data_IF_861544137870
#
_entry.id   IF_861544137870
#
_cell.length_a   1.000
_cell.length_b   1.000
_cell.length_c   1.000
_cell.angle_alpha   90.00
_cell.angle_beta   90.00
_cell.angle_gamma   90.00
#
_symmetry.space_group_name_H-M   'P 1'
#
loop_
_entity.id
_entity.type
_entity.pdbx_description
1 polymer ?
#
# COMPACT_ATOMS: atom_id res chain seq x y z
N UNK A 1 36.95 -23.20 -5.41
CA UNK A 1 36.24 -22.80 -4.58
C UNK A 1 34.89 -23.42 -4.81
N UNK A 2 33.90 -24.20 -3.80
CA UNK A 2 32.74 -24.53 -3.94
C UNK A 2 31.59 -23.44 -3.32
N UNK A 3 31.21 -22.82 -4.55
CA UNK A 3 30.10 -21.82 -3.91
C UNK A 3 28.67 -22.24 -3.18
N UNK A 4 29.12 -22.43 -2.10
CA UNK A 4 27.40 -22.87 -2.08
C UNK A 4 26.28 -22.00 -2.51
N UNK A 5 25.42 -22.59 -2.97
CA UNK A 5 24.43 -21.88 -3.95
C UNK A 5 23.74 -21.22 -2.53
N UNK A 6 23.48 -19.97 -2.98
CA UNK A 6 22.96 -18.02 -2.42
C UNK A 6 21.57 -18.70 -2.24
N UNK A 7 20.58 -18.66 -1.10
CA UNK A 7 19.80 -19.15 -0.82
C UNK A 7 18.57 -18.07 -0.54
N UNK A 8 18.00 -17.82 -1.50
CA UNK A 8 17.05 -16.73 -1.90
C UNK A 8 15.88 -17.16 -1.58
N UNK A 9 15.62 -18.12 -1.40
CA UNK A 9 14.34 -18.68 -0.57
C UNK A 9 14.50 -19.18 1.15
N UNK A 10 13.35 -19.19 1.45
CA UNK A 10 13.17 -19.78 2.80
C UNK A 10 11.58 -19.97 3.63
N UNK A 11 11.12 -20.77 4.11
CA UNK A 11 10.29 -21.38 4.45
C UNK A 11 9.42 -19.91 5.03
N UNK A 12 10.10 -18.72 5.67
CA UNK A 12 9.67 -17.42 6.26
C UNK A 12 9.29 -16.38 4.93
N UNK A 13 9.37 -16.73 3.86
CA UNK A 13 9.04 -16.28 2.38
C UNK A 13 7.90 -16.57 2.39
N UNK A 14 7.01 -17.20 2.42
CA UNK A 14 5.30 -17.64 2.65
C UNK A 14 5.08 -16.55 3.67
N UNK A 15 5.05 -16.48 4.47
CA UNK A 15 4.75 -15.14 5.85
C UNK A 15 4.92 -14.02 5.53
N UNK A 16 6.00 -13.58 5.10
CA UNK A 16 6.33 -12.18 3.98
C UNK A 16 5.76 -11.75 3.31
N UNK A 17 5.13 -12.49 2.33
CA UNK A 17 4.48 -12.57 1.18
C UNK A 17 3.52 -12.58 1.39
N UNK A 18 2.28 -13.08 2.59
CA UNK A 18 1.21 -12.77 2.83
C UNK A 18 0.93 -11.53 3.75
N UNK A 19 2.08 -11.05 4.70
CA UNK A 19 1.84 -9.62 5.10
C UNK A 19 1.78 -8.93 3.93
N UNK A 20 3.15 -8.62 2.88
CA UNK A 20 3.71 -7.71 1.94
C UNK A 20 2.29 -7.03 1.01
N UNK A 21 1.90 -8.82 0.49
CA UNK A 21 0.96 -8.64 -0.71
C UNK A 21 -0.61 -8.27 -0.23
N UNK A 22 -1.25 -8.62 1.17
CA UNK A 22 -2.04 -8.05 1.69
C UNK A 22 -2.30 -6.76 1.65
N UNK A 23 -1.34 -6.08 2.56
CA UNK A 23 -0.78 -4.58 2.72
C UNK A 23 -1.60 -4.36 1.27
N UNK A 24 -0.82 -4.58 0.23
CA UNK A 24 -0.65 -4.02 -0.61
C UNK A 24 -2.24 -4.13 -1.53
N UNK A 25 -2.65 -5.02 -1.70
CA UNK A 25 -4.36 -5.36 -1.89
C UNK A 25 -5.36 -4.41 -1.23
N UNK A 26 -4.70 -4.03 0.75
CA UNK A 26 -5.72 -3.53 1.65
C UNK A 26 -5.89 -1.85 0.65
N UNK A 27 -4.27 -1.73 0.60
CA UNK A 27 -3.94 -0.41 -0.34
C UNK A 27 -4.96 -0.25 -1.47
N UNK A 28 -4.87 -1.54 -2.24
CA UNK A 28 -5.94 -1.16 -3.50
C UNK A 28 -7.31 -1.17 -2.99
N UNK A 29 -7.87 -1.74 -2.42
CA UNK A 29 -8.99 -2.21 -1.99
C UNK A 29 -10.08 -0.63 -1.42
N UNK A 30 -8.63 -0.05 -0.93
CA UNK A 30 -9.23 0.82 0.32
C UNK A 30 -9.08 2.27 -0.90
N UNK A 31 -8.32 2.38 -1.68
CA UNK A 31 -8.23 3.88 -2.76
C UNK A 31 -9.55 3.22 -3.63
N UNK A 32 -10.21 2.12 -4.12
CA UNK A 32 -11.51 1.78 -5.24
C UNK A 32 -12.49 1.94 -4.04
N UNK A 33 -12.57 1.50 -2.98
CA UNK A 33 -13.49 1.55 -1.90
C UNK A 33 -14.11 3.10 -1.61
N UNK A 34 -12.93 4.21 -1.21
CA UNK A 34 -13.16 5.28 -0.97
C UNK A 34 -13.29 6.10 -1.93
N UNK A 35 -13.13 5.77 -2.95
CA UNK A 35 -13.28 6.70 -4.60
C UNK A 35 -15.00 6.11 -4.65
N UNK A 36 -15.66 5.16 -4.39
CA UNK A 36 -16.89 4.69 -4.64
C UNK A 36 -17.56 5.43 -3.50
N UNK A 37 -17.05 4.97 -2.40
CA UNK A 37 -18.18 5.06 -1.28
C UNK A 37 -18.43 6.73 -0.76
N UNK A 38 -17.57 7.86 -1.09
CA UNK A 38 -17.63 8.68 -0.61
C UNK A 38 -17.69 9.77 -1.80
N UNK A 39 -17.50 10.00 -3.01
CA UNK A 39 -17.38 10.26 -4.48
C UNK A 39 -18.43 9.94 -5.50
N UNK A 40 -18.70 8.59 -5.05
CA UNK A 40 -19.79 7.78 -6.60
C UNK A 40 -18.86 7.76 -7.37
N UNK A 41 -17.33 7.48 -7.42
CA UNK A 41 -16.74 7.46 -8.59
C UNK A 41 -16.91 6.04 -9.42
N UNK A 42 -16.91 5.97 -10.82
CA UNK A 42 -17.43 4.91 -11.34
C UNK A 42 -16.28 3.44 -10.92
N UNK A 43 -17.36 2.19 -9.98
CA UNK A 43 -15.86 1.49 -9.53
C UNK A 43 -15.40 0.56 -11.00
N UNK A 44 -15.82 0.29 -12.11
CA UNK A 44 -15.21 -0.65 -12.99
C UNK A 44 -14.25 0.44 -13.76
N UNK A 45 -14.32 2.33 -14.17
CA UNK A 45 -13.17 2.79 -14.17
C UNK A 45 -12.44 2.67 -13.34
N UNK A 46 -12.44 2.55 -12.17
CA UNK A 46 -11.37 2.49 -11.51
C UNK A 46 -10.63 0.90 -11.18
N UNK A 47 -11.23 0.07 -11.91
CA UNK A 47 -10.53 -1.65 -11.77
C UNK A 47 -9.86 -0.91 -12.77
N UNK A 48 -10.07 -0.97 -13.94
CA UNK A 48 -9.71 -1.41 -15.53
C UNK A 48 -8.41 0.18 -16.01
N UNK A 49 -8.64 1.30 -15.43
CA UNK A 49 -8.05 2.38 -15.66
C UNK A 49 -6.68 2.76 -14.95
N UNK A 50 -7.37 2.73 -13.31
CA UNK A 50 -6.19 3.00 -12.59
C UNK A 50 -6.00 2.05 -11.72
N UNK A 51 -6.35 0.92 -11.30
CA UNK A 51 -6.06 0.03 -10.65
C UNK A 51 -4.37 -0.92 -11.80
N UNK A 52 -4.13 -1.27 -12.52
CA UNK A 52 -3.10 -1.65 -13.31
C UNK A 52 -2.05 -1.13 -13.37
N UNK A 53 -2.01 0.38 -13.79
CA UNK A 53 -0.85 1.37 -13.47
C UNK A 53 -0.29 1.57 -12.44
N UNK A 54 -1.44 1.68 -11.41
CA UNK A 54 -0.74 1.22 -9.56
C UNK A 54 -0.15 0.18 -9.08
N UNK A 55 -1.04 -0.92 -9.69
CA UNK A 55 -0.37 -3.16 -9.22
C UNK A 55 1.39 -2.37 -10.28
N UNK A 56 1.16 -2.03 -11.40
CA UNK A 56 2.50 -2.05 -12.12
C UNK A 56 3.66 -1.47 -11.22
N UNK A 57 3.68 -0.97 -10.52
CA UNK A 57 4.03 0.13 -9.79
C UNK A 57 4.72 -0.69 -8.82
N UNK A 58 4.07 -1.40 -8.16
CA UNK A 58 4.24 -3.09 -7.17
C UNK A 58 5.25 -3.68 -7.41
N UNK A 59 4.77 -4.19 -8.70
CA UNK A 59 5.57 -5.12 -9.71
C UNK A 59 7.13 -4.87 -9.96
N UNK A 60 7.06 -3.39 -10.43
CA UNK A 60 8.67 -3.10 -10.86
C UNK A 60 9.69 -3.05 -9.68
N UNK A 61 8.86 -2.81 -8.39
CA UNK A 61 9.72 -1.44 -7.27
C UNK A 61 9.90 -3.25 -6.88
N UNK A 62 9.44 -4.17 -6.53
CA UNK A 62 9.28 -5.39 -5.81
C UNK A 62 10.19 -6.16 -6.93
N UNK A 63 10.01 -6.51 -7.53
CA UNK A 63 11.53 -6.96 -8.77
C UNK A 63 12.46 -6.23 -8.95
N UNK A 64 12.69 -5.05 -8.79
CA UNK A 64 13.83 -4.33 -8.31
C UNK A 64 14.49 -4.72 -7.01
N UNK A 65 13.79 -4.44 -6.30
CA UNK A 65 14.26 -5.07 -4.86
C UNK A 65 14.83 -6.81 -4.51
N UNK A 66 14.17 -7.65 -5.41
CA UNK A 66 14.11 -9.23 -5.57
C UNK A 66 16.05 -8.96 -5.98
N UNK A 67 15.95 -8.33 -7.42
CA UNK A 67 16.84 -8.22 -7.83
C UNK A 67 18.44 -7.38 -6.94
N UNK A 68 18.30 -6.52 -6.10
CA UNK A 68 19.20 -5.91 -5.85
C UNK A 68 19.43 -6.65 -3.94
N UNK A 69 18.40 -7.56 -3.47
CA UNK A 69 19.16 -8.42 -2.67
C UNK A 69 19.45 -9.39 -3.01
N UNK A 70 19.67 -10.46 -4.13
CA UNK A 70 20.20 -10.80 -4.71
C UNK A 70 21.57 -10.64 -5.41
N UNK A 71 21.65 -9.29 -5.49
CA UNK A 71 23.22 -9.03 -5.82
C UNK A 71 23.74 -8.67 -4.24
N UNK A 72 23.41 -8.35 -3.33
CA UNK A 72 23.61 -8.05 -2.01
C UNK A 72 24.36 -9.10 -1.19
N UNK A 73 23.35 -10.52 -1.47
CA UNK A 73 23.56 -11.64 -0.70
C UNK A 73 24.60 -12.42 -1.89
N UNK A 74 25.21 -12.11 -3.23
CA UNK A 74 26.51 -12.22 -3.60
C UNK A 74 27.29 -11.47 -3.31
N UNK A 75 27.49 -10.59 -3.06
CA UNK A 75 28.93 -9.29 -2.57
C UNK A 75 29.08 -9.88 -1.07
N UNK A 76 27.86 -10.54 -0.55
CA UNK A 76 28.32 -10.17 1.20
C UNK A 76 28.88 -11.46 1.39
N UNK A 77 27.99 -12.68 0.26
CA UNK A 77 28.58 -13.81 0.50
C UNK A 77 27.12 -14.85 1.97
N UNK A 78 26.32 -13.88 2.45
CA UNK A 78 25.47 -13.95 2.95
C UNK A 78 23.85 -14.94 2.69
N UNK A 79 23.56 -15.93 3.18
CA UNK A 79 22.16 -16.55 2.79
C UNK A 79 21.47 -16.03 3.49
N UNK A 80 21.03 -15.03 3.96
CA UNK A 80 19.92 -14.59 5.34
C UNK A 80 19.72 -13.36 4.71
N UNK A 81 19.89 -12.55 3.48
CA UNK A 81 19.64 -11.30 3.07
C UNK A 81 18.09 -11.00 3.19
N UNK A 82 17.18 -10.29 3.46
CA UNK A 82 15.56 -9.78 3.29
C UNK A 82 15.63 -8.81 2.37
N UNK A 83 15.08 -8.86 1.28
CA UNK A 83 14.43 -8.35 0.31
C UNK A 83 13.58 -6.81 0.92
N UNK A 84 13.95 -5.21 -0.11
CA UNK A 84 13.47 -4.35 0.93
C UNK A 84 11.93 -5.08 0.67
N UNK A 85 10.99 -4.45 1.40
CA UNK A 85 9.41 -4.94 0.56
C UNK A 85 9.26 -2.94 0.13
N UNK A 86 8.16 -3.15 -1.06
CA UNK A 86 7.68 -2.35 -1.57
C UNK A 86 6.21 -2.07 -1.97
N UNK A 87 5.32 -1.26 -1.51
CA UNK A 87 4.40 -1.59 -2.37
C UNK A 87 3.25 0.24 -1.87
N UNK A 88 1.91 0.13 -2.42
CA UNK A 88 1.32 1.59 -2.20
C UNK A 88 1.83 1.87 -0.76
N UNK A 89 1.79 3.47 -1.43
CA UNK A 89 1.63 4.66 0.13
C UNK A 89 0.03 4.66 0.51
N UNK A 90 -0.04 3.97 1.85
CA UNK A 90 -1.13 4.53 2.33
C UNK A 90 -1.31 5.48 2.80
N UNK A 91 -0.63 6.08 3.40
CA UNK A 91 -0.77 7.84 3.22
C UNK A 91 -1.74 8.60 2.48
N UNK A 92 -0.55 8.36 0.93
CA UNK A 92 -0.82 8.86 -0.02
C UNK A 92 -2.20 8.60 -0.66
N UNK A 93 -2.53 6.91 -0.44
CA UNK A 93 -3.90 7.25 -1.09
C UNK A 93 -4.76 7.68 -0.04
N UNK A 94 -4.76 7.49 1.31
CA UNK A 94 -5.90 8.65 1.34
C UNK A 94 -6.01 9.94 0.66
N UNK A 95 -5.02 10.45 0.77
CA UNK A 95 -4.23 11.81 0.35
C UNK A 95 -4.52 12.12 -1.05
N UNK A 96 -4.45 11.20 -1.60
CA UNK A 96 -4.57 11.18 -3.54
C UNK A 96 -6.64 11.29 -3.79
N UNK A 97 -7.11 10.10 -2.85
CA UNK A 97 -8.40 10.05 -2.99
C UNK A 97 -9.62 11.08 -2.03
N UNK A 98 -8.95 11.54 -1.25
CA UNK A 98 -9.61 12.64 -0.30
C UNK A 98 -9.44 13.75 -1.10
N UNK A 99 -7.97 14.70 -1.05
CA UNK A 99 -7.77 15.63 -1.74
C UNK A 99 -7.30 15.99 -3.06
N UNK A 100 -7.31 14.79 -4.04
CA UNK A 100 -7.24 14.88 -5.18
C UNK A 100 -7.76 14.55 -6.09
N UNK A 101 -8.84 13.36 -6.47
CA UNK A 101 -9.21 12.78 -7.12
C UNK A 101 -10.90 12.59 -7.33
N UNK A 102 -10.81 12.30 -6.13
CA UNK A 102 -12.66 12.93 -5.51
C UNK A 102 -12.86 14.53 -5.78
N UNK A 103 -12.25 15.47 -5.38
CA UNK A 103 -12.47 16.84 -5.39
C UNK A 103 -12.76 17.03 -6.94
N UNK A 104 -11.19 16.38 -7.64
CA UNK A 104 -11.45 16.62 -9.39
C UNK A 104 -12.72 15.79 -9.85
N UNK A 105 -12.82 14.81 -9.68
CA UNK A 105 -14.13 14.22 -9.90
C UNK A 105 -15.49 14.98 -9.51
N UNK A 106 -15.94 15.54 -8.17
CA UNK A 106 -16.57 16.12 -8.11
C UNK A 106 -16.58 17.37 -8.81
N UNK A 107 -15.79 17.81 -9.21
CA UNK A 107 -15.62 19.38 -9.91
C UNK A 107 -16.07 19.20 -11.23
N UNK A 108 -15.71 18.00 -11.71
CA UNK A 108 -15.78 17.84 -13.21
C UNK A 108 -17.78 17.28 -13.40
N UNK A 109 -18.07 16.90 -12.92
CA UNK A 109 -19.71 16.74 -12.07
C UNK A 109 -20.65 18.45 -12.09
N UNK A 110 -19.72 18.75 -11.04
CA UNK A 110 -20.05 20.07 -11.15
C UNK A 110 -19.90 20.99 -12.39
N UNK A 111 -18.98 20.71 -13.21
CA UNK A 111 -18.46 22.18 -14.36
C UNK A 111 -19.80 21.09 -15.42
N UNK A 112 -20.37 20.10 -15.42
CA UNK A 112 -21.71 19.32 -16.80
C UNK A 112 -20.78 18.60 -17.22
N UNK A 113 -19.52 17.74 -16.75
CA UNK A 113 -18.89 17.15 -18.09
C UNK A 113 -19.91 15.21 -17.37
N UNK A 114 -20.08 14.95 -18.47
CA UNK A 114 -20.81 13.33 -18.48
C UNK A 114 -19.98 12.24 -17.16
N UNK A 115 -20.50 11.25 -16.62
CA UNK A 115 -19.95 11.08 -15.64
C UNK A 115 -18.56 9.85 -16.31
N UNK A 116 -18.47 9.78 -17.57
CA UNK A 116 -17.38 9.29 -17.71
C UNK A 116 -16.34 10.16 -18.28
N UNK A 117 -16.46 11.67 -18.51
CA UNK A 117 -15.37 12.44 -18.95
C UNK A 117 -14.98 13.36 -17.67
N UNK A 118 -15.57 12.66 -16.48
CA UNK A 118 -15.23 13.76 -15.15
C UNK A 118 -14.70 12.44 -14.88
N UNK A 119 -14.60 11.08 -14.87
CA UNK A 119 -13.66 9.81 -14.59
C UNK A 119 -12.36 10.00 -15.26
N UNK A 120 -11.95 10.21 -16.78
CA UNK A 120 -11.13 10.29 -17.40
C UNK A 120 -10.32 11.80 -17.21
N UNK A 121 -11.05 12.56 -16.85
CA UNK A 121 -10.60 14.22 -16.70
C UNK A 121 -9.75 13.53 -15.09
N UNK A 122 -10.35 13.19 -14.21
CA UNK A 122 -9.98 12.54 -12.80
C UNK A 122 -8.67 11.87 -13.21
N UNK A 123 -8.93 10.45 -13.69
CA UNK A 123 -7.69 9.86 -13.94
C UNK A 123 -6.56 10.61 -14.60
N UNK A 124 -6.81 11.44 -15.66
CA UNK A 124 -5.75 12.09 -16.28
C UNK A 124 -4.88 13.29 -15.35
N UNK A 125 -5.87 13.63 -14.03
CA UNK A 125 -5.25 14.69 -13.19
C UNK A 125 -4.39 13.94 -12.21
N UNK A 126 -4.65 12.20 -12.09
CA UNK A 126 -3.91 11.72 -11.30
C UNK A 126 -2.73 11.00 -11.81
N UNK A 127 -2.66 11.16 -13.25
CA UNK A 127 -1.52 10.40 -13.92
C UNK A 127 -0.38 11.91 -13.70
N UNK A 128 -0.85 13.04 -14.16
CA UNK A 128 -0.03 13.77 -13.69
C UNK A 128 0.87 14.15 -12.40
N UNK A 129 0.08 13.91 -11.20
CA UNK A 129 -0.04 14.09 -10.09
C UNK A 129 1.05 13.24 -9.64
N UNK A 130 0.94 11.77 -10.18
CA UNK A 130 1.71 10.93 -10.05
C UNK A 130 3.28 10.86 -10.30
N UNK A 131 3.23 10.96 -11.55
CA UNK A 131 4.63 11.31 -12.67
C UNK A 131 5.22 12.43 -11.91
N UNK A 132 4.33 13.83 -11.80
CA UNK A 132 5.26 14.12 -10.66
C UNK A 132 5.98 14.15 -9.43
N UNK A 133 5.28 13.43 -8.65
CA UNK A 133 5.58 12.77 -7.70
C UNK A 133 6.99 11.69 -8.05
N UNK A 134 6.96 11.03 -9.06
CA UNK A 134 7.74 9.94 -9.63
C UNK A 134 9.44 11.11 -9.61
N UNK A 135 9.22 12.09 -10.41
CA UNK A 135 10.17 12.91 -10.88
C UNK A 135 10.60 13.88 -9.61
N UNK A 136 9.76 14.37 -8.98
CA UNK A 136 10.47 14.23 -7.86
C UNK A 136 11.42 13.65 -6.49
N UNK A 137 10.87 12.42 -6.42
CA UNK A 137 11.21 11.54 -5.60
C UNK A 137 12.58 11.36 -6.57
N UNK A 138 12.67 11.19 -7.83
CA UNK A 138 14.01 11.20 -8.44
C UNK A 138 15.17 12.15 -8.30
N UNK A 139 14.78 13.31 -8.39
CA UNK A 139 15.62 14.60 -8.15
C UNK A 139 15.85 14.11 -6.36
N UNK A 140 14.96 13.87 -5.17
CA UNK A 140 15.42 13.58 -4.11
C UNK A 140 16.38 12.63 -3.88
N UNK A 141 16.64 11.73 -4.87
CA UNK A 141 17.26 10.24 -4.81
C UNK A 141 18.72 10.76 -4.92
N UNK A 142 18.94 11.76 -5.49
CA UNK A 142 20.53 12.37 -5.86
C UNK A 142 20.61 13.19 -4.73
N UNK A 143 19.63 13.74 -4.26
CA UNK A 143 20.29 14.57 -3.42
C UNK A 143 19.67 13.93 -1.80
N UNK A 144 19.68 12.44 -1.80
CA UNK A 144 19.21 11.76 0.06
C UNK A 144 19.89 12.25 0.69
N UNK A 145 20.85 12.31 0.95
CA UNK A 145 22.26 12.69 1.91
C UNK A 145 21.69 14.24 2.17
N UNK A 146 21.62 15.26 1.54
CA UNK A 146 20.93 16.27 1.83
C UNK A 146 19.80 16.25 2.27
N UNK A 147 18.47 15.80 2.01
CA UNK A 147 17.49 15.72 2.66
C UNK A 147 17.68 15.06 3.83
N UNK A 148 18.26 13.89 4.39
CA UNK A 148 18.31 13.23 5.08
C UNK A 148 19.09 14.57 6.66
N UNK A 149 19.80 15.38 5.71
CA UNK A 149 20.51 16.06 7.13
C UNK A 149 19.59 17.33 7.32
N UNK A 150 18.61 17.97 6.23
CA UNK A 150 18.03 19.35 6.43
C UNK A 150 16.24 18.78 6.98
N UNK A 151 15.95 17.55 7.31
CA UNK A 151 14.99 17.25 7.87
C UNK A 151 15.08 16.47 9.32
N UNK A 152 14.51 17.45 10.01
CA UNK A 152 14.27 16.96 11.65
C UNK A 152 13.40 15.54 11.61
N UNK A 153 14.01 14.72 12.14
CA UNK A 153 13.51 13.37 12.49
C UNK A 153 12.25 13.35 13.27
N UNK A 154 12.27 14.48 14.45
CA UNK A 154 11.67 14.56 15.32
C UNK A 154 10.33 15.15 14.73
N UNK A 155 10.09 15.70 13.74
CA UNK A 155 8.80 16.66 13.43
C UNK A 155 8.36 15.64 12.17
N UNK A 156 8.79 14.24 11.91
CA UNK A 156 8.33 13.37 10.68
C UNK A 156 7.83 12.32 11.34
N UNK A 157 8.83 11.89 12.61
CA UNK A 157 7.95 10.85 13.43
C UNK A 157 6.69 11.15 14.05
N UNK A 158 6.58 12.72 14.27
CA UNK A 158 5.22 13.42 15.00
C UNK A 158 4.02 13.21 13.27
N UNK A 159 4.40 13.73 12.79
CA UNK A 159 3.39 13.43 11.06
C UNK A 159 3.02 11.93 10.97
N UNK A 160 4.36 11.01 10.99
CA UNK A 160 4.17 9.49 10.67
C UNK A 160 3.40 8.97 11.38
N UNK A 161 3.42 9.03 13.10
CA UNK A 161 2.81 8.45 13.93
C UNK A 161 1.40 8.81 13.87
N UNK A 162 0.87 10.45 13.42
CA UNK A 162 -0.35 10.57 13.26
C UNK A 162 -1.05 10.15 12.37
N UNK A 163 -0.67 10.23 10.92
CA UNK A 163 -0.92 9.44 9.60
C UNK A 163 -1.17 7.91 10.02
N UNK A 164 -0.35 7.44 10.67
CA UNK A 164 -0.61 5.92 10.44
C UNK A 164 -1.49 5.33 11.80
N UNK A 165 -2.03 6.23 12.61
CA UNK A 165 -2.68 6.24 13.79
C UNK A 165 -4.02 6.88 13.78
N UNK A 166 -4.27 7.57 12.86
CA UNK A 166 -5.49 8.60 12.61
C UNK A 166 -5.91 7.76 11.02
N UNK A 167 -5.12 7.59 9.92
CA UNK A 167 -5.26 7.63 8.86
C UNK A 167 -5.87 5.89 8.85
N UNK A 168 -4.21 5.07 8.94
CA UNK A 168 -3.93 4.07 8.49
C UNK A 168 -4.82 2.61 9.76
N UNK A 169 -4.36 3.19 10.98
CA UNK A 169 -5.80 2.75 12.04
C UNK A 169 -6.88 2.70 12.30
N UNK A 170 -7.47 4.12 12.40
CA UNK A 170 -8.73 4.45 13.00
C UNK A 170 -9.51 4.55 11.41
N UNK A 171 -9.45 5.04 10.32
CA UNK A 171 -10.32 4.66 9.37
C UNK A 171 -10.24 3.18 9.08
N UNK A 172 -9.58 2.22 8.86
CA UNK A 172 -10.09 0.75 8.62
C UNK A 172 -10.43 -0.14 9.44
N UNK A 173 -10.23 0.49 11.13
CA UNK A 173 -11.13 -0.10 12.41
C UNK A 173 -12.80 0.55 12.23
N UNK A 174 -12.58 1.67 12.21
CA UNK A 174 -14.11 1.64 11.55
C UNK A 174 -14.93 0.92 10.82
N UNK A 175 -14.64 0.17 9.83
CA UNK A 175 -14.85 -0.62 8.94
C UNK A 175 -14.55 -2.27 9.13
N UNK A 176 -14.09 -2.29 10.14
CA UNK A 176 -13.85 -3.83 10.95
C UNK A 176 -15.26 -4.12 11.61
N UNK A 177 -15.43 -2.68 12.37
CA UNK A 177 -16.64 -2.85 13.19
C UNK A 177 -18.44 -2.40 12.58
N UNK A 178 -18.16 -2.18 11.16
CA UNK A 178 -19.47 -2.52 10.38
C UNK A 178 -19.47 -3.58 10.39
N UNK A 179 -18.68 -4.68 10.21
CA UNK A 179 -18.96 -6.41 10.08
C UNK A 179 -18.56 -6.88 11.73
N UNK A 180 -18.69 -6.63 12.67
CA UNK A 180 -18.24 -6.82 13.55
C UNK A 180 -17.64 -8.18 14.02
N UNK A 181 -18.36 -9.12 14.05
CA UNK A 181 -18.04 -10.72 13.69
C UNK A 181 -16.84 -11.08 13.01
N UNK A 182 -17.04 -10.94 11.21
CA UNK A 182 -16.10 -11.08 10.70
C UNK A 182 -14.87 -10.57 10.76
N UNK A 183 -15.05 -9.43 11.18
CA UNK A 183 -13.91 -8.31 10.95
C UNK A 183 -13.32 -7.95 13.00
N UNK A 184 -13.34 -8.19 13.82
CA UNK A 184 -13.22 -8.66 14.80
C UNK A 184 -12.26 -9.76 15.07
N UNK A 185 -13.32 -10.82 14.05
CA UNK A 185 -12.31 -12.30 14.25
C UNK A 185 -11.21 -12.12 13.35
N UNK A 186 -11.33 -11.39 12.39
CA UNK A 186 -9.73 -11.58 11.78
C UNK A 186 -8.94 -10.85 12.46
N UNK A 187 -9.49 -9.27 12.75
CA UNK A 187 -8.54 -8.46 13.44
C UNK A 187 -7.89 -9.26 15.16
N UNK A 188 -8.45 -10.16 15.84
CA UNK A 188 -8.18 -10.70 16.83
C UNK A 188 -6.89 -11.34 16.50
N UNK A 189 -7.26 -12.36 15.32
CA UNK A 189 -5.97 -13.41 15.17
C UNK A 189 -4.55 -12.65 14.29
N UNK A 190 -5.05 -11.24 13.61
CA UNK A 190 -3.78 -10.58 13.33
C UNK A 190 -3.12 -9.87 14.06
N UNK A 191 -3.32 -9.68 15.61
CA UNK A 191 -3.14 -8.94 16.52
C UNK A 191 -2.51 -9.80 17.35
N UNK A 192 -2.82 -11.10 17.52
CA UNK A 192 -2.20 -12.45 18.05
C UNK A 192 -0.98 -13.06 17.29
N UNK A 193 -1.14 -13.00 15.50
CA UNK A 193 -0.08 -13.33 15.06
C UNK A 193 1.11 -12.45 14.85
N UNK A 194 0.67 -11.27 14.61
CA UNK A 194 2.15 -10.42 14.15
C UNK A 194 1.89 -9.52 15.39
N UNK A 195 1.54 -8.96 16.07
CA UNK A 195 1.96 -8.33 17.18
C UNK A 195 2.25 -9.43 18.29
N UNK A 196 1.11 -10.19 19.19
CA UNK A 196 2.04 -11.24 19.97
C UNK A 196 2.41 -12.36 19.67
N UNK A 197 3.23 -12.18 18.64
CA UNK A 197 4.04 -13.02 17.95
C UNK A 197 3.37 -14.80 17.97
N UNK A 198 2.47 -15.16 18.39
CA UNK A 198 1.82 -16.38 18.23
C UNK A 198 1.73 -17.12 16.81
N UNK A 199 2.07 -18.16 17.35
CA UNK A 199 1.76 -19.13 15.79
C UNK A 199 0.45 -19.01 15.78
N UNK A 200 -0.48 -19.00 14.77
CA UNK A 200 -1.79 -19.58 14.05
C UNK A 200 -1.65 -20.67 13.74
N UNK A 201 -1.73 -22.07 14.09
CA UNK A 201 -1.63 -23.24 13.60
C UNK A 201 -0.30 -23.18 12.65
N UNK A 202 -0.82 -23.85 11.29
CA UNK A 202 0.63 -23.75 10.19
C UNK A 202 0.18 -22.96 9.26
N UNK A 203 -0.71 -21.88 9.43
CA UNK A 203 -0.60 -21.08 8.22
C UNK A 203 -0.31 -19.73 8.73
N UNK A 204 0.12 -18.87 7.71
CA UNK A 204 0.49 -17.65 7.70
C UNK A 204 -0.81 -16.66 8.69
N UNK A 205 -0.24 -15.72 9.54
CA UNK A 205 -0.92 -15.14 10.69
C UNK A 205 -1.94 -14.33 9.74
N UNK A 206 -1.70 -13.78 8.27
CA UNK A 206 -2.48 -12.74 7.62
C UNK A 206 -3.32 -13.48 7.17
N UNK A 207 -2.93 -14.44 6.47
CA UNK A 207 -3.66 -15.36 5.77
C UNK A 207 -4.70 -15.61 6.31
N UNK A 208 -4.59 -16.62 7.90
CA UNK A 208 -5.35 -17.78 8.42
C UNK A 208 -6.15 -16.41 8.85
N UNK A 209 -5.81 -15.00 9.39
CA UNK A 209 -7.04 -13.79 9.82
C UNK A 209 -8.07 -13.67 8.56
N UNK A 210 -7.74 -13.42 7.44
CA UNK A 210 -8.50 -13.06 6.13
C UNK A 210 -9.21 -14.67 6.27
N UNK A 211 -8.89 -15.53 5.81
CA UNK A 211 -9.88 -16.92 5.52
C UNK A 211 -10.48 -17.22 6.76
N UNK A 212 -10.50 -17.05 7.65
CA UNK A 212 -11.33 -17.14 9.16
C UNK A 212 -12.20 -16.25 8.89
N UNK A 213 -12.10 -14.67 8.53
CA UNK A 213 -13.09 -13.95 8.89
C UNK A 213 -13.74 -13.79 7.41
N UNK A 214 -13.13 -14.25 6.36
CA UNK A 214 -14.08 -14.70 5.19
C UNK A 214 -15.27 -15.79 5.62
N UNK A 215 -14.65 -16.76 6.03
CA UNK A 215 -15.73 -18.14 6.18
C UNK A 215 -16.78 -17.56 7.41
N UNK A 216 -16.41 -16.63 8.22
CA UNK A 216 -17.34 -16.08 9.11
C UNK A 216 -18.27 -15.08 8.67
N UNK A 217 -17.79 -13.99 7.47
CA UNK A 217 -18.84 -13.50 6.90
C UNK A 217 -19.90 -13.90 6.00
N UNK A 218 -19.44 -15.09 5.37
CA UNK A 218 -20.47 -16.04 4.30
C UNK A 218 -20.77 -16.72 5.04
N UNK A 219 -20.75 -17.52 5.77
CA UNK A 219 -21.48 -18.20 7.43
C UNK A 219 -22.82 -16.99 7.52
N UNK A 220 -22.62 -15.87 7.95
CA UNK A 220 -23.65 -14.72 8.83
C UNK A 220 -24.37 -14.56 7.03
N UNK A 221 -23.91 -14.49 6.17
CA UNK A 221 -24.77 -14.41 4.59
C UNK A 221 -25.89 -15.19 4.77
N UNK A 222 -25.16 -17.08 4.79
CA UNK A 222 -25.90 -18.12 4.33
C UNK A 222 -27.01 -18.06 5.63
N UNK A 223 -26.60 -17.47 6.41
CA UNK A 223 -27.61 -17.85 7.70
C UNK A 223 -28.54 -16.91 7.66
N UNK A 224 -27.89 -15.52 7.45
CA UNK A 224 -29.20 -14.43 6.56
C UNK A 224 -30.13 -14.76 5.64
N UNK A 225 -30.09 -15.66 4.69
CA UNK A 225 -30.74 -16.13 3.62
C UNK A 225 -31.92 -17.09 4.11
N UNK A 226 -31.62 -17.68 5.48
CA UNK A 226 -32.06 -19.08 6.42
C UNK A 226 -33.28 -18.38 7.11
N UNK A 227 -33.11 -17.07 6.85
CA UNK A 227 -33.70 -15.88 7.99
C UNK A 227 -33.76 -15.66 9.12
N UNK A 228 -32.31 -16.08 9.62
CA UNK A 228 -31.80 -16.18 10.99
C UNK A 228 -30.68 -14.58 11.17
N UNK A 229 -31.94 -13.59 11.47
CA UNK A 229 -31.34 -12.04 12.01
C UNK A 229 -31.02 -12.16 12.96
N UNK A 230 -29.80 -11.18 13.54
CA UNK A 230 -29.97 -10.62 14.35
C UNK A 230 -27.94 -10.29 14.68
N UNK A 231 -27.04 -10.79 13.88
CA UNK A 231 -25.89 -10.84 13.50
C UNK A 231 -25.06 -9.82 12.63
N UNK A 232 -25.59 -9.17 12.92
CA UNK A 232 -25.55 -7.49 12.15
C UNK A 232 -25.85 -7.78 10.50
N UNK A 233 -25.76 -6.76 9.42
CA UNK A 233 -26.11 -6.83 8.03
C UNK A 233 -24.86 -6.92 7.35
N UNK A 234 -24.40 -8.12 6.69
CA UNK A 234 -23.02 -8.57 5.51
C UNK A 234 -23.66 -7.51 4.30
N UNK A 235 -22.53 -6.44 4.11
CA UNK A 235 -22.62 -5.67 3.23
C UNK A 235 -21.31 -5.99 2.44
N UNK A 236 -21.93 -6.60 1.19
CA UNK A 236 -20.68 -6.66 0.01
C UNK A 236 -20.73 -5.43 -0.96
N UNK A 237 -19.36 -5.65 -1.31
CA UNK A 237 -19.58 -4.76 -2.44
C UNK A 237 -20.03 -4.91 -3.36
N UNK A 238 -20.38 -4.20 -4.59
CA UNK A 238 -21.40 -4.41 -5.76
C UNK A 238 -20.52 -5.88 -6.73
N UNK A 239 -21.27 -6.71 -7.18
CA UNK A 239 -20.36 -7.40 -8.35
C UNK A 239 -20.19 -6.27 -9.22
N UNK A 240 -19.27 -6.28 -9.79
CA UNK A 240 -18.09 -5.90 -11.05
C UNK A 240 -18.09 -6.89 -11.74
N UNK A 241 -18.28 -6.62 -13.17
CA UNK A 241 -18.00 -7.58 -14.25
C UNK A 241 -16.48 -7.47 -14.34
N UNK A 242 -15.63 -8.58 -13.94
CA UNK A 242 -14.38 -8.88 -13.93
C UNK A 242 -13.77 -8.87 -15.37
N UNK A 243 -13.38 -7.96 -15.35
CA UNK A 243 -12.54 -7.52 -16.98
C UNK A 243 -11.43 -8.20 -16.77
N UNK A 244 -11.22 -9.82 -17.23
CA UNK A 244 -9.61 -10.43 -17.37
C UNK A 244 -9.00 -9.23 -18.74
N UNK A 245 -7.71 -9.37 -17.91
CA UNK A 245 -6.88 -8.57 -19.02
C UNK A 245 -7.60 -7.40 -19.11
N UNK A 246 -7.80 -6.21 -18.47
CA UNK A 246 -8.14 -4.80 -19.01
C UNK A 246 -7.08 -4.02 -19.97
N UNK A 247 -7.76 -3.43 -20.61
CA UNK A 247 -6.76 -2.18 -21.70
C UNK A 247 -6.69 -1.14 -21.73
N UNK A 248 -7.78 -0.63 -20.88
CA UNK A 248 -8.07 0.65 -20.54
C UNK A 248 -7.12 1.55 -20.45
N UNK A 249 -6.59 0.84 -19.27
CA UNK A 249 -5.08 1.49 -18.84
C UNK A 249 -4.10 1.77 -19.71
N UNK A 250 -3.92 1.48 -21.07
CA UNK A 250 -3.31 1.70 -22.28
C UNK A 250 -3.69 2.71 -22.82
N UNK A 251 -4.88 3.47 -23.04
CA UNK A 251 -4.82 4.91 -23.16
C UNK A 251 -3.85 5.79 -22.10
N UNK A 252 -3.50 5.63 -21.26
CA UNK A 252 -2.13 6.34 -20.86
C UNK A 252 -1.10 6.46 -21.89
N UNK A 253 -1.18 5.84 -22.90
CA UNK A 253 0.12 6.37 -23.71
C UNK A 253 -0.15 6.50 -24.67
N UNK A 254 -1.23 7.13 -24.75
CA UNK A 254 -1.73 7.89 -25.93
C UNK A 254 -1.43 9.90 -25.45
N UNK A 255 -1.20 9.76 -24.30
CA UNK A 255 -0.04 11.00 -23.41
C UNK A 255 -1.58 11.82 -23.60
N UNK A 256 -3.06 11.92 -23.65
CA UNK A 256 -3.58 13.01 -23.43
C UNK A 256 -3.97 13.33 -21.99
N UNK A 257 -3.44 12.64 -20.91
CA UNK A 257 -3.42 12.93 -19.58
C UNK A 257 -1.98 13.88 -19.24
N UNK A 258 -1.33 14.74 -20.49
CA UNK A 258 -1.05 16.02 -20.28
C UNK A 258 -1.71 17.19 -20.68
N UNK A 259 -2.73 17.26 -21.39
CA UNK A 259 -3.93 18.35 -21.52
C UNK A 259 -4.28 18.75 -20.04
N UNK A 260 -4.24 17.58 -19.21
CA UNK A 260 -4.41 17.66 -17.86
C UNK A 260 -3.59 18.58 -17.17
N UNK A 261 -2.28 18.76 -17.44
CA UNK A 261 -1.50 19.13 -16.69
C UNK A 261 -1.77 20.59 -16.00
N UNK A 262 -2.48 21.49 -16.73
CA UNK A 262 -2.81 22.66 -16.21
C UNK A 262 -4.00 22.82 -15.52
N UNK A 263 -4.87 21.79 -15.12
CA UNK A 263 -5.80 21.32 -14.36
C UNK A 263 -4.95 21.14 -13.03
N UNK A 264 -4.44 19.45 -13.53
CA UNK A 264 -3.36 18.95 -11.95
C UNK A 264 -2.68 19.85 -11.19
N UNK A 265 -2.09 21.33 -11.71
CA UNK A 265 -1.28 22.19 -10.88
C UNK A 265 -1.79 22.74 -9.69
N UNK A 266 -3.11 22.60 -8.97
CA UNK A 266 -3.40 22.90 -8.04
C UNK A 266 -3.49 22.38 -7.09
N UNK A 267 -3.22 20.87 -7.39
CA UNK A 267 -2.83 19.73 -6.48
C UNK A 267 -1.93 19.34 -6.27
N UNK A 268 -0.72 20.34 -6.86
CA UNK A 268 0.89 19.75 -6.78
C UNK A 268 1.64 20.51 -4.96
N UNK A 269 0.84 21.27 -4.83
CA UNK A 269 0.88 21.63 -2.80
C UNK A 269 0.58 20.44 -2.26
N UNK A 270 -0.11 19.46 -2.67
CA UNK A 270 -0.74 18.59 -1.69
C UNK A 270 0.17 17.33 -1.95
N UNK A 271 0.40 16.71 -3.11
CA UNK A 271 0.81 15.90 -3.77
C UNK A 271 2.53 15.90 -3.38
N UNK A 272 3.06 16.82 -3.53
CA UNK A 272 4.61 16.80 -3.44
C UNK A 272 5.02 16.58 -1.95
N UNK A 273 3.92 17.27 -1.02
CA UNK A 273 4.57 16.70 0.49
C UNK A 273 4.92 15.35 0.95
N UNK A 274 3.10 14.76 0.06
CA UNK A 274 3.13 12.86 0.28
C UNK A 274 4.45 12.70 -0.53
N UNK A 275 4.87 12.76 -1.59
CA UNK A 275 5.99 12.35 -2.24
C UNK A 275 7.42 12.62 -1.01
N UNK A 276 7.59 14.21 -0.78
CA UNK A 276 8.21 13.94 0.18
C UNK A 276 8.66 13.32 2.01
N UNK A 277 7.29 12.81 2.39
CA UNK A 277 7.24 11.75 3.20
C UNK A 277 7.37 10.76 2.75
N UNK A 278 6.97 10.16 1.62
CA UNK A 278 8.06 8.57 1.28
C UNK A 278 9.07 8.70 1.11
N UNK A 279 10.18 9.53 0.16
CA UNK A 279 11.57 10.06 0.36
C UNK A 279 11.76 9.47 1.47
N UNK A 280 11.51 10.41 2.48
CA UNK A 280 11.85 10.61 4.19
C UNK A 280 11.32 8.85 4.56
N UNK A 281 10.37 8.23 4.42
CA UNK A 281 9.76 7.14 5.21
C UNK A 281 11.60 5.62 4.20
N UNK A 282 11.46 6.07 2.97
CA UNK A 282 12.58 5.29 2.54
C UNK A 282 14.23 5.79 2.73
N UNK A 283 13.97 6.62 3.59
CA UNK A 283 15.02 7.11 4.44
C UNK A 283 15.35 5.98 5.44
N UNK A 284 14.10 6.31 6.40
CA UNK A 284 13.82 5.72 7.76
C UNK A 284 13.93 3.84 7.46
N UNK A 285 13.20 3.58 6.29
CA UNK A 285 13.11 2.24 5.77
C UNK A 285 14.71 1.38 5.79
N UNK A 286 15.71 2.18 5.24
CA UNK A 286 17.41 2.07 4.61
C UNK A 286 17.81 1.73 6.15
N UNK A 287 17.45 2.86 6.91
CA UNK A 287 17.98 2.47 8.19
C UNK A 287 17.86 1.27 9.43
N UNK A 288 16.52 1.05 8.78
CA UNK A 288 15.71 -0.06 10.15
C UNK A 288 16.34 -1.29 9.20
N UNK A 289 16.15 -1.17 8.26
CA UNK A 289 17.32 -2.16 7.07
C UNK A 289 18.62 -2.47 8.15
N UNK A 290 18.92 -1.70 7.74
CA UNK A 290 20.88 -1.84 8.38
C UNK A 290 20.62 -1.77 9.81
N UNK A 291 19.88 -1.80 10.66
CA UNK A 291 19.68 -2.31 11.99
C UNK A 291 19.35 -3.90 12.33
N UNK A 292 18.57 -4.16 11.16
CA UNK A 292 18.45 -6.06 10.81
C UNK A 292 19.83 -6.80 10.35
N UNK A 293 21.20 -5.32 9.79
CA UNK A 293 22.00 -6.55 9.19
C UNK A 293 21.80 -6.00 7.94
N UNK A 294 20.61 -5.39 7.01
CA UNK A 294 20.54 -5.20 5.68
C UNK A 294 21.10 -3.73 5.58
N UNK A 295 22.68 -3.62 4.93
CA UNK A 295 23.11 -1.95 4.44
C UNK A 295 22.76 -2.06 3.37
N UNK A 296 21.47 -1.28 2.72
CA UNK A 296 21.37 -1.11 1.49
C UNK A 296 21.50 0.51 1.60
N UNK A 297 22.09 1.04 0.09
CA UNK A 297 22.57 1.97 -0.47
C UNK A 297 21.20 3.36 -0.09
N UNK A 298 21.07 3.95 0.79
CA UNK A 298 19.85 5.04 0.74
C UNK A 298 19.38 5.53 -0.57
N UNK A 299 19.79 6.27 -1.65
CA UNK A 299 19.84 6.49 -2.76
C UNK A 299 19.51 5.45 -4.06
N UNK A 300 19.78 4.17 -4.06
CA UNK A 300 19.11 3.43 -4.12
C UNK A 300 18.32 3.30 -4.21
N UNK A 301 17.47 2.87 -2.91
CA UNK A 301 16.63 2.84 -2.46
C UNK A 301 15.49 3.41 -2.93
N UNK A 302 15.76 4.96 -2.66
CA UNK A 302 14.81 5.63 -2.91
C UNK A 302 14.65 6.23 -4.70
N UNK A 303 15.96 5.86 -5.30
CA UNK A 303 15.69 5.36 -6.71
C UNK A 303 14.65 4.80 -7.37
N UNK A 304 14.28 3.40 -6.67
CA UNK A 304 13.81 2.47 -6.89
C UNK A 304 12.72 2.98 -6.64
N UNK A 305 12.12 3.79 -5.66
CA UNK A 305 10.67 3.53 -5.27
C UNK A 305 10.21 4.71 -6.06
N UNK A 306 11.49 5.53 -6.40
CA UNK A 306 10.96 7.09 -7.75
C UNK A 306 10.92 6.37 -9.15
N UNK A 307 10.88 5.60 -9.66
CA UNK A 307 11.16 4.93 -10.78
C UNK A 307 9.56 4.06 -10.99
N UNK A 308 9.58 3.02 -9.48
CA UNK A 308 8.20 2.52 -9.07
C UNK A 308 7.17 3.56 -9.41
N UNK A 309 7.06 4.49 -8.51
CA UNK A 309 6.18 5.74 -9.10
C UNK A 309 5.65 6.41 -10.28
N UNK A 310 7.18 6.71 -10.95
CA UNK A 310 7.29 7.32 -11.64
C UNK A 310 6.45 6.37 -13.19
N UNK A 311 6.84 5.26 -13.44
CA UNK A 311 6.34 4.19 -14.28
C UNK A 311 5.03 3.63 -14.15
N UNK A 312 4.37 3.62 -12.70
CA UNK A 312 3.14 3.44 -11.94
C UNK A 312 2.41 4.64 -12.90
N UNK A 313 2.54 5.79 -12.65
CA UNK A 313 1.74 6.45 -13.20
C UNK A 313 1.87 6.75 -14.71
N UNK A 314 3.03 6.54 -15.65
CA UNK A 314 3.11 6.73 -17.14
C UNK A 314 2.28 5.24 -17.40
N UNK A 315 1.74 4.56 -16.64
CA UNK A 315 0.88 3.35 -17.21
C UNK A 315 -0.34 3.83 -16.84
N UNK A 316 -1.09 4.72 -15.88
CA UNK A 316 -2.34 4.78 -15.77
C UNK A 316 -2.21 5.11 -14.18
N UNK A 317 -1.81 4.68 -13.36
CA UNK A 317 -1.54 4.62 -11.86
C UNK A 317 -1.59 5.99 -11.43
N UNK A 318 -2.65 5.92 -10.24
CA UNK A 318 -2.73 7.00 -9.63
C UNK A 318 -2.42 7.11 -7.71
N UNK A 319 -1.56 5.92 -7.38
CA UNK A 319 -1.18 6.19 -6.20
C UNK A 319 0.34 5.59 -6.57
N UNK A 320 1.31 6.49 -5.18
CA UNK A 320 2.84 6.02 -5.69
C UNK A 320 2.87 5.27 -4.91
N UNK A 321 4.19 4.30 -5.01
CA UNK A 321 4.72 3.30 -4.41
C UNK A 321 5.64 4.09 -3.16
N UNK A 322 5.80 3.31 -2.13
CA UNK A 322 6.69 3.42 -1.03
C UNK A 322 7.72 2.31 -0.47
N UNK A 323 9.00 1.81 -0.41
CA UNK A 323 8.99 1.01 0.50
C UNK A 323 8.16 0.75 2.13
N UNK A 324 8.20 -0.45 2.28
CA UNK A 324 7.60 -0.46 3.59
C UNK A 324 8.41 -0.37 4.93
N UNK A 325 7.83 0.19 6.07
CA UNK A 325 8.43 -0.11 7.16
C UNK A 325 8.64 -1.34 8.05
N UNK A 326 9.24 -1.91 8.53
CA UNK A 326 9.00 -3.10 8.83
C UNK A 326 9.85 -4.22 8.62
N UNK A 327 11.52 -3.92 7.80
CA UNK A 327 12.40 -4.74 7.19
C UNK A 327 12.72 -5.69 8.55
N UNK A 328 13.12 -5.23 9.64
CA UNK A 328 13.31 -6.17 11.10
C UNK A 328 12.31 -7.19 11.51
N UNK A 329 10.80 -6.88 10.63
CA UNK A 329 9.63 -7.94 11.00
C UNK A 329 9.84 -9.16 9.90
N UNK A 330 10.01 -8.37 9.10
CA UNK A 330 9.94 -9.45 7.49
C UNK A 330 11.46 -10.56 7.79
N UNK A 331 12.52 -9.60 8.31
CA UNK A 331 14.19 -10.44 8.61
C UNK A 331 13.74 -11.31 9.91
N UNK A 332 12.85 -11.11 10.86
CA UNK A 332 12.53 -12.21 12.25
C UNK A 332 11.73 -13.16 11.75
N UNK A 333 10.82 -13.00 10.73
CA UNK A 333 10.00 -13.85 9.90
C UNK A 333 10.50 -15.14 8.74
N UNK A 334 11.65 -14.90 9.07
CA UNK A 334 12.86 -15.50 7.97
C UNK A 334 12.44 -15.36 6.51
N UNK A 335 12.20 -14.27 6.83
CA UNK A 335 12.07 -13.75 4.64
C UNK A 335 13.30 -13.40 4.08
N UNK A 336 13.28 -14.21 3.05
CA UNK A 336 14.45 -13.79 1.98
C UNK A 336 14.44 -12.69 0.84
N UNK A 337 14.63 -13.32 -0.27
CA UNK A 337 14.02 -12.57 -1.43
C UNK A 337 12.94 -12.97 -2.14
N UNK A 338 12.65 -14.34 -2.06
CA UNK A 338 11.26 -15.17 -3.15
C UNK A 338 10.00 -14.40 -2.51
N UNK A 339 9.80 -13.98 -1.32
CA UNK A 339 8.72 -13.41 -1.08
C UNK A 339 8.37 -12.21 -1.97
N UNK A 340 9.03 -10.97 -2.38
CA UNK A 340 9.02 -9.55 -2.84
C UNK A 340 8.80 -10.20 -4.32
N UNK A 341 9.13 -11.14 -5.09
CA UNK A 341 8.84 -11.62 -6.31
C UNK A 341 7.52 -12.18 -6.17
N UNK A 342 7.67 -13.13 -5.14
CA UNK A 342 5.76 -13.89 -5.12
C UNK A 342 4.82 -12.25 -5.09
N UNK A 343 5.03 -11.40 -3.95
CA UNK A 343 3.91 -9.81 -4.13
C UNK A 343 4.42 -9.38 -5.31
N UNK A 344 5.07 -9.26 -6.06
CA UNK A 344 5.34 -8.18 -7.35
C UNK A 344 4.56 -9.45 -8.43
N UNK A 345 4.34 -10.73 -8.42
CA UNK A 345 3.95 -11.63 -9.86
C UNK A 345 2.13 -11.47 -8.87
N UNK A 346 2.03 -11.35 -8.28
CA UNK A 346 0.46 -11.54 -7.38
C UNK A 346 -0.10 -10.14 -7.61
N UNK A 347 0.32 -9.39 -7.11
CA UNK A 347 -0.33 -7.71 -6.90
C UNK A 347 0.03 -7.37 -8.25
N UNK A 348 1.11 -7.55 -9.22
CA UNK A 348 1.02 -6.96 -10.70
C UNK A 348 0.47 -7.68 -11.21
N UNK A 349 -0.12 -8.93 -11.71
CA UNK A 349 -0.91 -10.20 -11.94
C UNK A 349 -2.19 -9.22 -11.60
N UNK A 350 -2.49 -9.04 -10.31
CA UNK A 350 -3.92 -8.64 -9.87
C UNK A 350 -4.54 -7.63 -10.99
N UNK A 351 -3.62 -6.90 -11.01
CA UNK A 351 -3.76 -5.36 -11.92
C UNK A 351 -3.90 -5.90 -13.54
N UNK A 352 -2.69 -6.58 -13.80
CA UNK A 352 -2.53 -6.73 -15.25
C UNK A 352 -3.49 -7.79 -15.98
N UNK A 353 -3.60 -8.96 -15.34
CA UNK A 353 -4.60 -10.01 -15.59
C UNK A 353 -5.91 -9.89 -15.27
N UNK A 354 -6.49 -8.71 -14.26
CA UNK A 354 -7.80 -8.23 -13.67
C UNK A 354 -8.12 -8.97 -12.91
N UNK A 355 -7.70 -10.04 -12.37
CA UNK A 355 -8.27 -10.53 -11.29
C UNK A 355 -8.93 -9.95 -9.86
N UNK A 356 -8.19 -8.82 -9.82
CA UNK A 356 -8.17 -7.94 -8.58
C UNK A 356 -9.71 -7.39 -8.59
N UNK A 357 -10.78 -7.40 -9.70
CA UNK A 357 -12.05 -7.13 -9.71
C UNK A 357 -12.82 -8.26 -8.75
N UNK A 358 -12.33 -9.77 -9.16
CA UNK A 358 -13.10 -10.73 -8.64
C UNK A 358 -12.67 -10.64 -7.07
N UNK A 359 -11.40 -10.49 -7.17
CA UNK A 359 -10.89 -9.69 -5.40
C UNK A 359 -11.61 -8.54 -4.73
N UNK A 360 -12.20 -8.02 -5.22
CA UNK A 360 -12.53 -6.20 -4.83
C UNK A 360 -14.10 -6.84 -4.44
N UNK A 361 -14.61 -7.75 -4.97
CA UNK A 361 -16.16 -8.48 -4.97
C UNK A 361 -16.26 -9.18 -4.14
N UNK A 362 -15.39 -10.30 -4.16
CA UNK A 362 -15.52 -11.61 -3.15
C UNK A 362 -15.04 -11.53 -2.03
N UNK A 363 -13.73 -10.25 -1.93
CA UNK A 363 -12.94 -10.57 -0.56
C UNK A 363 -13.81 -9.61 0.65
N UNK A 364 -14.34 -9.61 1.72
CA UNK A 364 -14.86 -8.61 1.94
C UNK A 364 -13.67 -7.39 2.71
N UNK A 365 -13.93 -6.54 2.41
CA UNK A 365 -12.93 -5.48 3.03
C UNK A 365 -12.69 -5.62 4.81
N UNK A 366 -13.45 -5.76 5.41
CA UNK A 366 -13.63 -5.93 6.67
C UNK A 366 -12.35 -6.97 7.48
N UNK A 367 -12.02 -8.29 6.36
CA UNK A 367 -11.27 -9.21 6.65
C UNK A 367 -10.36 -8.75 6.70
N UNK A 368 -9.37 -7.93 5.37
CA UNK A 368 -8.60 -7.34 4.93
C UNK A 368 -7.87 -6.37 5.77
N UNK A 369 -8.93 -5.51 6.10
CA UNK A 369 -8.47 -3.88 6.76
C UNK A 369 -7.76 -3.89 7.98
N UNK A 370 -7.87 -5.54 8.90
CA UNK A 370 -7.39 -5.35 9.83
C UNK A 370 -5.60 -5.41 9.88
N UNK A 371 -5.26 -6.01 8.56
CA UNK A 371 -3.94 -5.91 8.11
C UNK A 371 -3.05 -4.39 8.59
N UNK A 372 -4.29 -3.12 8.02
CA UNK A 372 -3.65 -1.73 8.07
C UNK A 372 -3.63 -1.11 9.43
N UNK A 373 -4.61 -1.74 10.06
CA UNK A 373 -4.98 -1.75 11.95
C UNK A 373 -3.15 -2.02 12.19
N UNK A 374 -3.14 -3.07 11.89
CA UNK A 374 -1.38 -4.26 12.72
C UNK A 374 -0.57 -2.90 12.22
N UNK A 375 -0.39 -2.49 10.71
CA UNK A 375 0.38 -1.47 10.01
C UNK A 375 0.50 0.18 11.06
N UNK A 376 -0.88 0.29 11.08
CA UNK A 376 -0.32 1.61 11.51
C UNK A 376 -0.01 1.48 13.40
N UNK A 377 -0.28 0.35 13.93
CA UNK A 377 -0.13 0.24 15.18
C UNK A 377 1.74 0.23 15.70
N UNK A 378 1.94 -0.80 14.50
CA UNK A 378 3.80 -0.99 14.38
C UNK A 378 4.40 0.85 13.73
N UNK A 379 3.79 1.27 13.34
CA UNK A 379 4.23 2.47 12.61
C UNK A 379 4.35 3.52 13.67
N UNK A 380 3.30 4.11 14.49
CA UNK A 380 2.61 4.51 15.64
C UNK A 380 4.06 4.07 16.85
N UNK A 381 4.27 2.94 16.82
CA UNK A 381 5.04 2.10 18.10
C UNK A 381 6.40 2.62 17.88
N UNK A 382 6.79 2.43 16.43
CA UNK A 382 8.21 2.60 15.94
C UNK A 382 8.47 4.18 16.06
N UNK A 383 7.58 5.21 15.66
CA UNK A 383 7.69 6.40 15.57
C UNK A 383 8.05 6.73 17.17
N UNK A 384 7.18 6.15 18.47
CA UNK A 384 7.01 6.28 20.18
C UNK A 384 8.84 6.05 20.42
N UNK A 385 9.40 4.70 19.83
CA UNK A 385 10.53 4.37 20.02
C UNK A 385 11.87 5.13 19.34
N UNK A 386 11.52 5.65 18.52
CA UNK A 386 12.49 6.34 17.96
C UNK A 386 12.80 7.52 18.50
N UNK A 387 11.38 8.21 18.98
CA UNK A 387 12.04 9.88 19.86
C UNK A 387 11.90 9.54 21.46
N UNK A 388 12.77 10.60 21.62
CA UNK A 388 13.04 10.80 22.70
C UNK A 388 11.85 10.92 24.16
N UNK A 389 11.67 10.36 24.90
CA UNK A 389 10.64 9.61 25.68
C UNK A 389 10.17 11.57 26.28
N UNK A 390 11.32 12.77 26.28
CA UNK A 390 10.69 13.90 26.21
C UNK A 390 9.71 14.87 25.18
N UNK A 391 9.82 13.80 24.26
CA UNK A 391 8.94 14.81 22.72
C UNK A 391 7.89 13.70 22.66
N UNK A 392 7.59 13.29 23.32
CA UNK A 392 6.17 12.14 23.30
C UNK A 392 5.06 12.77 23.30
N UNK A 393 4.85 14.10 24.03
CA UNK A 393 3.77 15.16 23.63
C UNK A 393 3.73 15.48 22.14
N UNK A 394 4.89 16.12 21.25
CA UNK A 394 4.65 16.73 20.32
C UNK A 394 4.59 15.09 18.92
N UNK A 395 4.76 13.83 19.71
CA UNK A 395 4.04 12.79 18.68
C UNK A 395 2.24 12.83 18.88
N UNK A 396 2.01 13.01 20.29
CA UNK A 396 0.64 13.08 20.42
C UNK A 396 -0.31 14.47 20.17
N UNK A 397 0.43 15.53 20.29
CA UNK A 397 -0.26 16.43 19.72
C UNK A 397 -0.22 16.54 17.51
N UNK A 398 0.66 15.96 17.81
CA UNK A 398 0.50 15.73 15.61
C UNK A 398 -0.65 15.21 15.43
N UNK A 399 -0.88 13.88 16.38
CA UNK A 399 -2.18 13.02 16.07
C UNK A 399 -3.89 13.95 16.09
N UNK A 400 -3.58 15.04 16.65
CA UNK A 400 -4.94 15.74 16.47
C UNK A 400 -4.67 16.70 15.66
N UNK A 401 -6.37 16.64 15.01
CA UNK A 401 -6.58 17.46 13.96
C UNK A 401 -6.10 19.23 13.65
#
# INVERSE_FOLDING_TARGET
MNSKPLRWAAAGDVNAFFGLMLDNVAGLLLAVTLLRVVYEFPTEFALTHMVPGTALGVLIGDLCFFFIALRMAARTGRDDITAMPLGLDTPSTFGMVLFVLGPAYSAGLAAGLSVEAAATRTWHIGICCIVLSGIFKLACAFGSHWVRQMVPRAGLLGSLAAIALVLIAFIPLVDVLHSPLAGMLSLTIVLLTLVAQKRFFRLPGALGAMLVGCAAFYALHYLGQLGFHGFGEVHFEPLVDTQFLPTAWLAAFNFEWTEAFADARQYFPIVIPFALGTVIGGIDCTESAASAGDDYPTGQVIGVEAVATLLAGLCGGVIQTTPYIGHPAYKAMGGRSAYTLATALFVGGAGLIGYFGAFYSLVPKATVFPILVFIGLEITAQSYHATPRRHYPALGIACLP
#
